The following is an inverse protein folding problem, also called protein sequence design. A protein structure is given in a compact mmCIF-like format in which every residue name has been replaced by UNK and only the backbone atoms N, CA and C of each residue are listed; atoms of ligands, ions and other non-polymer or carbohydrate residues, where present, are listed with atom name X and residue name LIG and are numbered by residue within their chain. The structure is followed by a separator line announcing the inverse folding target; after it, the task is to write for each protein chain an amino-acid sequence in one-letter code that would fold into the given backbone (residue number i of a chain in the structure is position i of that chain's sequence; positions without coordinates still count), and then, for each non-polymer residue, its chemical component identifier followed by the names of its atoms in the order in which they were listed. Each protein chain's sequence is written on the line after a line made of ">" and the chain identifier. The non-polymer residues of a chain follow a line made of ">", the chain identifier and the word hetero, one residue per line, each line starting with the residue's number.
data_IF_671849940507
#
_entry.id   IF_671849940507
#
_cell.length_a   1.000
_cell.length_b   1.000
_cell.length_c   1.000
_cell.angle_alpha   90.00
_cell.angle_beta   90.00
_cell.angle_gamma   90.00
#
_symmetry.space_group_name_H-M   'P 1'
#
loop_
_entity.id
_entity.type
_entity.pdbx_description
1 polymer ?
#
# COMPACT_ATOMS: atom_id res chain seq x y z
N UNK A 1 -23.17 -49.92 15.12
CA UNK A 1 -21.84 -49.67 15.53
C UNK A 1 -21.49 -48.67 14.49
N UNK A 2 -21.17 -47.25 14.84
CA UNK A 2 -20.35 -46.47 14.09
C UNK A 2 -18.77 -46.20 14.34
N UNK A 3 -17.93 -46.40 13.22
CA UNK A 3 -17.14 -46.57 13.41
C UNK A 3 -16.68 -44.95 13.54
N UNK A 4 -15.87 -44.72 14.92
CA UNK A 4 -15.32 -42.96 14.48
C UNK A 4 -14.06 -43.13 13.69
N UNK A 5 -13.68 -41.68 13.09
CA UNK A 5 -12.30 -42.29 12.21
C UNK A 5 -11.57 -41.51 13.44
N UNK A 6 -10.21 -42.50 13.10
CA UNK A 6 -8.66 -42.53 13.97
C UNK A 6 -8.53 -40.95 13.52
N UNK A 7 -8.42 -40.28 14.56
CA UNK A 7 -7.42 -38.87 14.18
C UNK A 7 -6.25 -39.20 13.80
N UNK A 8 -5.50 -38.91 13.14
CA UNK A 8 -4.00 -38.85 12.64
C UNK A 8 -3.15 -37.73 13.63
N UNK A 9 -2.52 -38.93 14.36
CA UNK A 9 -1.80 -37.45 15.82
C UNK A 9 -0.53 -37.13 15.42
N UNK A 10 -0.39 -37.17 13.68
CA UNK A 10 1.04 -35.84 13.24
C UNK A 10 0.65 -35.21 12.19
N UNK A 11 -0.38 -34.43 12.14
CA UNK A 11 -0.85 -33.34 11.31
C UNK A 11 -1.25 -31.93 12.25
N UNK A 12 -0.70 -31.28 12.26
CA UNK A 12 -0.86 -29.93 12.37
C UNK A 12 -1.07 -29.15 11.57
N UNK A 13 -2.19 -29.40 10.87
CA UNK A 13 -2.75 -28.67 9.85
C UNK A 13 -3.44 -27.44 10.27
N UNK A 14 -2.52 -26.50 10.03
CA UNK A 14 -3.17 -25.34 10.04
C UNK A 14 -3.88 -25.48 8.61
N UNK A 15 -5.03 -25.20 8.67
CA UNK A 15 -5.76 -25.09 7.10
C UNK A 15 -5.77 -24.00 7.37
N UNK A 16 -5.58 -23.34 5.93
CA UNK A 16 -5.12 -22.88 5.13
C UNK A 16 -3.92 -22.55 4.17
N UNK A 17 -3.54 -21.27 3.37
CA UNK A 17 -2.60 -21.26 2.67
C UNK A 17 -1.55 -20.35 3.98
N UNK A 18 -0.10 -20.69 3.11
CA UNK A 18 1.25 -20.82 4.46
C UNK A 18 0.89 -18.66 3.73
N UNK A 19 1.04 -17.83 4.43
CA UNK A 19 1.66 -16.22 4.21
C UNK A 19 2.77 -15.64 3.63
N UNK A 20 3.58 -16.65 4.03
CA UNK A 20 5.12 -16.77 3.47
C UNK A 20 5.24 -17.08 1.75
N UNK A 21 4.19 -17.96 1.48
CA UNK A 21 4.09 -18.03 -0.21
C UNK A 21 3.84 -16.74 -0.38
N UNK A 22 4.17 -16.41 -1.80
CA UNK A 22 4.57 -15.09 -2.85
C UNK A 22 3.60 -15.56 -3.34
N UNK A 23 3.30 -16.63 -4.35
CA UNK A 23 2.19 -16.89 -4.78
C UNK A 23 1.41 -18.06 -4.43
N UNK A 24 0.13 -17.56 -3.70
CA UNK A 24 -0.48 -19.23 -3.07
C UNK A 24 -1.14 -19.64 -4.00
N UNK A 25 -1.46 -19.53 -4.91
CA UNK A 25 -2.31 -20.13 -6.49
C UNK A 25 -1.52 -20.70 -7.32
N UNK A 26 -1.39 -22.04 -7.17
CA UNK A 26 -0.38 -22.95 -7.91
C UNK A 26 -0.81 -22.10 -9.45
N UNK A 27 0.19 -22.16 -10.45
CA UNK A 27 -0.14 -21.86 -11.87
C UNK A 27 -1.30 -20.41 -12.35
N UNK A 28 -1.54 -19.44 -11.30
CA UNK A 28 -2.29 -18.46 -11.01
C UNK A 28 -1.19 -17.20 -10.75
N UNK A 29 -0.06 -16.69 -11.24
CA UNK A 29 1.21 -16.16 -10.80
C UNK A 29 0.60 -14.80 -10.60
N UNK A 30 -0.59 -14.25 -11.53
CA UNK A 30 -1.22 -12.57 -11.32
C UNK A 30 -1.79 -12.49 -9.92
N UNK A 31 -1.95 -13.53 -8.75
CA UNK A 31 -2.27 -12.76 -7.84
C UNK A 31 -0.98 -14.03 -6.56
N UNK A 32 -1.02 -12.20 -6.07
CA UNK A 32 0.57 -12.89 -4.63
C UNK A 32 -0.33 -11.55 -3.45
N UNK A 33 0.56 -12.76 -2.50
CA UNK A 33 0.79 -12.08 -1.23
C UNK A 33 1.57 -11.09 -0.78
N UNK A 34 1.35 -10.14 -0.94
CA UNK A 34 2.21 -8.83 -0.73
C UNK A 34 3.84 -8.60 0.35
N UNK A 35 3.01 -8.63 1.85
CA UNK A 35 3.85 -9.23 2.63
C UNK A 35 5.20 -9.98 2.45
N UNK A 36 5.65 -10.75 1.81
CA UNK A 36 6.60 -12.01 1.25
C UNK A 36 7.43 -11.08 -0.13
N UNK A 37 6.57 -10.22 -1.10
CA UNK A 37 6.92 -9.81 -1.87
C UNK A 37 7.79 -8.23 -1.65
N UNK A 38 6.92 -7.05 -1.18
CA UNK A 38 7.45 -6.34 -1.04
C UNK A 38 8.74 -5.93 0.22
N UNK A 39 9.46 -5.46 0.02
CA UNK A 39 10.79 -5.28 0.90
C UNK A 39 11.37 -4.41 1.40
N UNK A 40 10.57 -3.01 0.74
CA UNK A 40 10.90 -1.86 0.95
C UNK A 40 10.38 -1.31 2.76
N UNK A 41 11.61 -0.54 3.04
CA UNK A 41 11.48 -0.40 4.56
C UNK A 41 10.77 0.40 5.15
N UNK A 42 10.33 1.14 4.70
CA UNK A 42 8.92 2.15 4.53
C UNK A 42 7.55 1.69 4.39
N UNK A 43 7.23 0.39 3.91
CA UNK A 43 6.04 0.04 4.07
C UNK A 43 5.93 -1.53 4.38
N UNK A 44 4.75 -1.36 5.24
CA UNK A 44 4.49 -2.73 6.28
C UNK A 44 3.01 -2.86 5.94
N UNK A 45 3.40 -4.55 5.88
CA UNK A 45 2.01 -5.21 4.67
C UNK A 45 1.76 -6.41 6.09
N UNK A 46 0.64 -6.54 6.21
CA UNK A 46 -0.01 -7.45 7.24
C UNK A 46 0.07 -9.25 6.52
N UNK A 47 -0.24 -9.89 7.28
CA UNK A 47 -0.35 -11.00 6.54
C UNK A 47 -1.70 -11.25 5.84
N UNK A 48 -1.86 -12.05 4.59
CA UNK A 48 -2.67 -12.80 3.46
C UNK A 48 -3.41 -11.40 3.03
N UNK A 49 -2.90 -10.43 3.01
CA UNK A 49 -2.74 -9.18 2.04
C UNK A 49 -2.54 -9.87 0.74
N UNK A 50 -3.37 -9.20 -0.39
CA UNK A 50 -2.89 -9.86 -1.75
C UNK A 50 -2.95 -8.68 -2.32
N UNK A 51 -2.22 -8.91 -3.39
CA UNK A 51 -2.30 -8.04 -4.82
C UNK A 51 -2.72 -8.69 -5.84
N UNK A 52 -3.56 -8.25 -7.02
CA UNK A 52 -4.11 -9.00 -8.39
C UNK A 52 -3.64 -8.33 -9.31
N UNK A 53 -2.68 -8.23 -10.19
CA UNK A 53 -2.49 -7.83 -11.58
C UNK A 53 -1.64 -8.56 -12.13
N UNK A 54 -2.09 -8.40 -13.98
CA UNK A 54 -2.00 -9.28 -14.90
C UNK A 54 -0.27 -8.98 -15.52
N UNK A 55 0.69 -8.14 -15.12
CA UNK A 55 2.06 -7.80 -14.72
C UNK A 55 2.75 -8.36 -13.82
N UNK A 56 1.53 -9.14 -13.01
CA UNK A 56 1.92 -9.37 -11.14
C UNK A 56 2.27 -9.43 -10.52
N UNK A 57 2.37 -9.44 -9.62
CA UNK A 57 2.35 -8.39 -8.06
C UNK A 57 3.23 -8.80 -7.70
N UNK A 58 4.33 -8.69 -7.66
CA UNK A 58 6.14 -8.29 -7.23
C UNK A 58 6.00 -6.87 -7.61
N UNK A 59 5.17 -6.32 -8.51
CA UNK A 59 5.64 -4.81 -9.34
C UNK A 59 4.60 -4.08 -7.97
N UNK A 60 3.62 -4.36 -7.05
CA UNK A 60 3.40 -3.50 -6.59
C UNK A 60 3.70 -2.25 -5.69
N UNK A 61 5.15 -2.74 -5.15
CA UNK A 61 5.62 -0.77 -4.73
C UNK A 61 6.07 -0.32 -5.84
N UNK A 62 6.20 -0.86 -6.98
CA UNK A 62 6.80 -0.04 -8.53
C UNK A 62 6.19 0.74 -9.10
N UNK A 63 4.47 0.15 -9.02
CA UNK A 63 3.21 0.58 -9.79
C UNK A 63 2.21 1.33 -9.24
N UNK A 64 1.94 0.72 -7.75
CA UNK A 64 1.05 1.10 -7.34
C UNK A 64 1.24 2.15 -6.07
N UNK A 65 2.85 2.22 -5.53
CA UNK A 65 3.42 3.18 -4.38
C UNK A 65 3.89 3.88 -4.94
N UNK A 66 3.33 5.53 -5.22
CA UNK A 66 3.75 6.70 -6.01
C UNK A 66 4.77 7.80 -4.80
N UNK A 67 5.49 8.18 -5.35
CA UNK A 67 6.54 9.55 -4.70
C UNK A 67 6.55 9.22 -3.19
N UNK A 68 6.77 8.05 -2.92
CA UNK A 68 7.51 7.41 -1.65
C UNK A 68 9.41 7.55 -1.46
N UNK A 69 9.41 8.65 -0.83
CA UNK A 69 11.22 9.11 -0.98
C UNK A 69 11.76 8.38 0.14
N UNK A 70 12.56 7.69 0.93
CA UNK A 70 13.32 7.71 1.82
C UNK A 70 13.59 8.89 2.85
N UNK A 71 14.07 9.88 2.20
CA UNK A 71 14.52 11.57 2.84
C UNK A 71 13.17 11.83 3.41
N UNK A 72 11.77 11.61 3.77
CA UNK A 72 10.54 11.96 3.76
C UNK A 72 10.11 11.02 5.09
N UNK A 73 10.61 9.69 4.95
CA UNK A 73 10.19 8.98 6.33
C UNK A 73 8.83 8.49 6.64
N UNK A 74 7.83 9.12 6.09
CA UNK A 74 6.54 8.26 5.86
C UNK A 74 6.13 7.05 5.33
N UNK A 75 5.57 6.34 5.98
CA UNK A 75 5.46 4.95 5.51
C UNK A 75 4.03 4.71 5.43
N UNK A 76 3.68 3.73 4.41
CA UNK A 76 2.58 3.16 3.97
C UNK A 76 2.30 1.44 4.95
N UNK A 77 1.19 1.79 5.53
CA UNK A 77 0.68 0.47 6.38
C UNK A 77 -0.21 0.21 6.18
N UNK A 78 -0.09 -1.11 5.58
CA UNK A 78 -1.65 -1.87 5.33
C UNK A 78 -2.05 -3.23 6.31
N UNK A 79 -2.72 -3.16 6.22
CA UNK A 79 -3.40 -4.30 7.72
C UNK A 79 -3.69 -6.05 7.02
N UNK A 80 -4.08 -6.69 7.62
CA UNK A 80 -4.39 -8.03 7.48
C UNK A 80 -5.44 -8.59 6.44
N UNK A 81 -6.01 -9.29 5.98
CA UNK A 81 -6.62 -10.16 5.10
C UNK A 81 -7.55 -8.52 3.81
N UNK A 82 -6.67 -8.10 3.13
CA UNK A 82 -6.94 -7.24 2.47
C UNK A 82 -6.65 -7.84 0.79
N UNK A 83 -7.70 -7.23 0.28
CA UNK A 83 -8.10 -7.39 -1.21
C UNK A 83 -7.30 -6.19 -1.65
N UNK A 84 -6.12 -6.17 -2.89
CA UNK A 84 -5.92 -4.92 -4.17
C UNK A 84 -6.33 -5.46 -4.82
N UNK A 85 -7.14 -4.70 -6.00
CA UNK A 85 -7.15 -5.12 -7.65
C UNK A 85 -6.10 -4.37 -8.26
N UNK A 86 -5.93 -5.20 -9.39
CA UNK A 86 -5.23 -3.91 -10.30
C UNK A 86 -5.25 -2.56 -10.59
N UNK A 87 -3.86 -1.48 -10.38
CA UNK A 87 -4.30 -0.52 -10.93
C UNK A 87 -3.91 0.61 -9.88
N UNK A 88 -4.33 0.03 -8.55
CA UNK A 88 -4.43 0.88 -7.28
C UNK A 88 -3.59 1.41 -7.34
N UNK A 89 -3.31 2.97 -6.39
CA UNK A 89 -2.68 4.07 -6.09
C UNK A 89 -2.74 4.53 -5.10
N UNK A 90 -1.38 4.65 -4.44
CA UNK A 90 -1.24 5.27 -3.33
C UNK A 90 -0.15 6.02 -3.19
N UNK A 91 -0.69 7.67 -3.10
CA UNK A 91 0.15 8.55 -3.56
C UNK A 91 0.74 9.10 -2.41
N UNK A 92 2.13 8.97 -2.13
CA UNK A 92 2.67 9.19 -0.72
C UNK A 92 2.91 10.74 -0.67
N UNK A 93 3.74 11.19 0.64
CA UNK A 93 3.79 12.43 0.73
C UNK A 93 4.99 13.38 -0.22
N UNK A 94 5.94 12.89 -0.67
CA UNK A 94 6.72 13.34 -1.52
C UNK A 94 6.00 13.84 -2.74
N UNK A 95 4.52 13.90 -3.19
CA UNK A 95 4.03 14.68 -4.66
C UNK A 95 3.41 15.70 -3.94
N UNK A 96 3.49 16.51 -3.05
CA UNK A 96 2.81 17.27 -2.15
C UNK A 96 4.09 18.46 -2.40
N UNK A 97 3.78 19.65 -2.81
CA UNK A 97 4.28 21.07 -3.44
C UNK A 97 4.08 22.01 -2.27
N UNK A 98 4.67 22.32 -1.90
CA UNK A 98 4.76 23.89 -0.88
C UNK A 98 3.88 24.66 -1.01
N UNK A 99 2.54 24.82 -0.27
CA UNK A 99 1.42 25.52 -0.44
C UNK A 99 1.39 27.28 0.24
N UNK A 100 2.21 27.15 1.13
CA UNK A 100 3.06 28.28 1.93
C UNK A 100 3.23 29.96 1.36
N UNK A 101 3.83 29.02 0.33
CA UNK A 101 4.86 30.06 -0.74
C UNK A 101 4.05 30.78 -1.28
N UNK A 102 4.73 31.98 -2.45
CA UNK A 102 4.16 32.64 -3.40
C UNK A 102 3.44 31.88 -4.55
N UNK A 103 4.18 30.87 -4.71
CA UNK A 103 3.87 29.69 -6.00
C UNK A 103 4.48 28.30 -5.54
N UNK A 104 3.55 28.02 -5.79
CA UNK A 104 3.80 26.08 -5.54
C UNK A 104 4.53 25.33 -7.00
N UNK A 105 5.13 26.49 -7.67
CA UNK A 105 6.11 25.66 -8.20
C UNK A 105 7.17 25.58 -7.98
N UNK A 106 8.11 24.61 -7.85
CA UNK A 106 9.30 24.07 -7.05
C UNK A 106 10.46 24.12 -8.01
N UNK A 107 10.46 25.66 -7.74
CA UNK A 107 12.05 26.10 -8.56
C UNK A 107 13.24 25.39 -7.58
N UNK A 108 13.24 25.49 -7.08
CA UNK A 108 14.59 24.83 -6.43
C UNK A 108 15.04 23.30 -6.71
N UNK A 109 13.99 22.38 -7.10
CA UNK A 109 14.27 21.35 -7.87
C UNK A 109 15.24 21.60 -9.03
N UNK A 110 15.26 22.28 -9.84
CA UNK A 110 15.74 22.73 -11.01
C UNK A 110 17.33 23.49 -10.64
N UNK A 111 17.41 23.62 -9.78
CA UNK A 111 18.95 23.88 -9.15
C UNK A 111 19.49 25.24 -9.80
N UNK A 112 20.84 25.15 -10.66
CA UNK A 112 21.18 26.70 -10.89
C UNK A 112 21.03 28.45 -10.52
N UNK A 113 21.25 27.71 -8.93
CA UNK A 113 21.00 28.98 -7.93
C UNK A 113 19.82 29.83 -7.68
N UNK A 114 18.33 28.78 -8.03
CA UNK A 114 16.89 29.23 -7.76
C UNK A 114 16.92 27.72 -6.50
N UNK A 115 17.84 27.07 -6.36
CA UNK A 115 17.37 26.38 -4.75
C UNK A 115 17.88 27.58 -3.64
N UNK A 116 18.46 28.44 -3.91
CA UNK A 116 19.46 29.45 -2.94
C UNK A 116 18.25 30.03 -2.34
N UNK A 117 18.02 30.11 -1.00
CA UNK A 117 17.31 30.50 -0.04
C UNK A 117 15.60 29.79 0.09
N UNK A 118 15.78 28.55 -0.61
CA UNK A 118 14.85 27.61 0.03
C UNK A 118 14.93 27.50 0.96
N UNK A 119 13.73 27.26 2.01
CA UNK A 119 13.86 27.01 3.12
C UNK A 119 12.93 25.45 3.25
N UNK A 120 13.63 24.13 3.27
CA UNK A 120 12.70 23.12 3.20
C UNK A 120 11.77 22.84 4.42
N UNK A 121 11.90 23.62 5.47
CA UNK A 121 10.46 23.68 6.34
C UNK A 121 8.95 24.43 5.43
N UNK A 122 9.30 24.55 4.45
CA UNK A 122 7.66 24.97 3.96
C UNK A 122 7.28 24.12 3.28
N UNK A 123 8.35 22.94 3.03
CA UNK A 123 7.85 21.65 2.11
C UNK A 123 7.72 20.52 2.98
N UNK A 124 8.26 20.51 3.88
CA UNK A 124 8.26 19.60 5.29
C UNK A 124 7.04 19.66 6.03
N UNK A 125 6.50 21.04 6.08
CA UNK A 125 4.66 21.47 6.69
C UNK A 125 3.84 20.72 6.13
N UNK A 126 3.79 20.34 4.52
CA UNK A 126 2.73 19.66 4.20
C UNK A 126 2.99 18.34 4.10
N UNK A 127 3.43 17.54 4.94
CA UNK A 127 3.95 16.33 5.15
C UNK A 127 2.32 15.90 6.02
N UNK A 128 1.69 15.03 5.39
CA UNK A 128 0.38 14.74 6.35
C UNK A 128 1.01 13.63 7.71
N UNK A 129 1.77 12.68 7.49
CA UNK A 129 2.16 11.40 7.71
C UNK A 129 2.03 10.67 7.11
N UNK A 130 1.61 8.99 7.90
CA UNK A 130 1.61 7.87 7.21
C UNK A 130 0.81 7.74 6.64
N UNK A 131 0.87 6.69 5.36
CA UNK A 131 -0.74 6.43 4.86
C UNK A 131 -1.43 5.18 5.32
N UNK A 132 -2.30 4.95 6.01
CA UNK A 132 -2.70 4.00 6.75
C UNK A 132 -4.04 3.34 5.89
N UNK A 133 -4.07 2.06 5.92
CA UNK A 133 -5.06 0.84 5.57
C UNK A 133 -5.54 -0.32 6.51
N UNK A 134 -6.28 -0.02 6.56
CA UNK A 134 -6.62 -0.91 8.16
C UNK A 134 -6.89 -2.53 7.75
N UNK A 135 -7.02 -3.52 8.65
CA UNK A 135 -7.33 -4.85 8.21
C UNK A 135 -8.63 -5.18 7.52
N UNK A 136 -8.94 -6.31 6.62
CA UNK A 136 -10.04 -6.38 5.97
C UNK A 136 -10.71 -5.46 5.22
N UNK A 137 -9.54 -4.97 4.12
CA UNK A 137 -10.12 -3.94 3.36
C UNK A 137 -10.05 -4.52 1.82
N UNK A 138 -10.90 -4.18 1.00
CA UNK A 138 -10.96 -4.18 0.03
C UNK A 138 -10.54 -2.83 -1.26
N UNK A 139 -9.75 -2.72 -2.02
CA UNK A 139 -9.55 -1.78 -2.87
C UNK A 139 -9.65 -2.02 -3.85
N UNK A 140 -10.65 -1.32 -5.05
CA UNK A 140 -11.10 -1.78 -6.40
C UNK A 140 -10.03 -1.19 -7.33
N UNK A 141 -10.28 -1.62 -8.18
CA UNK A 141 -9.24 -1.53 -9.53
C UNK A 141 -9.10 -0.33 -10.00
N UNK A 142 -8.24 0.38 -10.14
CA UNK A 142 -7.74 1.99 -10.50
C UNK A 142 -8.19 2.78 -9.26
N UNK A 143 -8.28 2.77 -7.82
CA UNK A 143 -8.65 3.09 -7.00
C UNK A 143 -7.72 4.08 -6.79
N UNK A 144 -7.81 5.24 -6.56
CA UNK A 144 -6.66 6.33 -6.22
C UNK A 144 -6.47 7.00 -7.68
N UNK A 145 -6.76 6.58 -8.43
CA UNK A 145 -6.12 6.63 -10.68
C UNK A 145 -7.04 8.38 -10.30
N UNK A 146 -6.57 9.56 -10.24
CA UNK A 146 -7.41 10.90 -10.54
C UNK A 146 -8.11 11.08 -11.61
N UNK A 147 -7.64 9.92 -12.95
CA UNK A 147 -8.29 9.96 -14.34
C UNK A 147 -9.63 9.25 -13.75
N UNK A 148 -10.25 8.38 -12.96
CA UNK A 148 -11.00 7.57 -12.56
C UNK A 148 -11.99 7.41 -11.34
N UNK A 149 -11.06 8.47 -10.38
CA UNK A 149 -11.77 8.93 -9.05
C UNK A 149 -13.17 9.85 -9.11
N UNK A 150 -14.36 9.43 -9.46
CA UNK A 150 -15.38 10.85 -8.77
C UNK A 150 -15.22 10.86 -7.78
N UNK A 151 -14.63 12.10 -7.21
CA UNK A 151 -14.54 12.74 -6.44
C UNK A 151 -14.62 12.00 -5.09
N UNK A 152 -13.60 11.40 -4.53
CA UNK A 152 -13.75 10.95 -2.89
C UNK A 152 -11.79 10.38 -2.84
N UNK A 153 -10.91 11.27 -2.80
CA UNK A 153 -9.85 10.86 -2.37
C UNK A 153 -9.73 10.06 -1.01
N UNK A 154 -9.03 9.25 -0.85
CA UNK A 154 -8.45 8.17 1.05
C UNK A 154 -8.69 9.23 1.51
N UNK A 155 -9.63 9.38 2.67
CA UNK A 155 -9.73 10.88 3.79
C UNK A 155 -9.08 9.77 4.93
N UNK A 156 -7.53 10.67 4.77
CA UNK A 156 -6.90 10.48 6.54
C UNK A 156 -7.51 11.49 7.45
N UNK A 157 -8.64 10.87 7.84
CA UNK A 157 -9.27 10.92 8.80
C UNK A 157 -9.82 9.77 9.67
N UNK A 158 -9.19 8.89 10.62
CA UNK A 158 -9.86 8.46 11.47
C UNK A 158 -11.05 7.88 11.68
N UNK A 159 -11.14 6.96 10.75
CA UNK A 159 -12.52 5.98 10.17
C UNK A 159 -11.96 4.96 9.68
N UNK A 160 -11.87 3.77 10.44
CA UNK A 160 -12.05 2.75 9.97
C UNK A 160 -13.00 2.30 8.95
N UNK A 161 -12.40 2.13 7.31
CA UNK A 161 -13.48 1.63 6.71
C UNK A 161 -13.23 -0.40 7.25
N UNK A 162 -13.81 -0.21 7.98
CA UNK A 162 -14.04 -1.88 8.15
C UNK A 162 -15.25 -2.23 9.81
N UNK A 163 -16.27 -2.91 9.09
CA UNK A 163 -16.92 -2.94 10.74
C UNK A 163 -18.61 -2.70 10.09
N UNK A 164 -19.04 -3.47 9.64
CA UNK A 164 -20.36 -4.21 9.88
C UNK A 164 -20.86 -5.15 9.15
N UNK A 165 -21.12 -6.73 9.64
CA UNK A 165 -21.60 -7.65 9.46
C UNK A 165 -21.63 -8.25 8.12
#
# INVERSE_FOLDING_TARGET
>A
MRMRPLANPGRTDMDGPNPDIKHPIPMHTRVGFLKPLVTEPNIEIGDFTYYDDPEGPDKFAEKCVLHHYPFIGDKLIIGKFCAIAEGARFIMNGANHAMSGFSTYPFNIFGHGWEKGFDPATWSKEVRGDTVVGSDVWIGMEAGDPARCGNRPWRHHRRQIGGDA
#
